data_IF_046925602585
#
_entry.id   IF_046925602585
#
_cell.length_a   1.000
_cell.length_b   1.000
_cell.length_c   1.000
_cell.angle_alpha   90.00
_cell.angle_beta   90.00
_cell.angle_gamma   90.00
#
_symmetry.space_group_name_H-M   'P 1'
#
loop_
_entity.id
_entity.type
_entity.pdbx_description
1 polymer ?
#
# COMPACT_ATOMS: atom_id res chain seq x y z
N UNK A 1 -19.61 -11.06 8.75
CA UNK A 1 -19.25 -10.55 7.64
C UNK A 1 -17.61 -9.33 8.42
N UNK A 2 -16.46 -9.93 8.00
CA UNK A 2 -15.24 -9.27 8.63
C UNK A 2 -15.23 -7.98 7.71
N UNK A 3 -16.09 -6.80 8.23
CA UNK A 3 -15.45 -5.83 7.01
C UNK A 3 -14.25 -5.20 6.50
N UNK A 4 -13.95 -5.32 5.37
CA UNK A 4 -12.88 -5.00 4.61
C UNK A 4 -12.51 -3.47 5.20
N UNK A 5 -11.52 -3.98 6.28
CA UNK A 5 -10.15 -3.19 6.77
C UNK A 5 -10.03 -2.39 6.08
N UNK A 6 -9.08 -1.28 6.22
CA UNK A 6 -8.37 -0.08 4.87
C UNK A 6 -7.13 -0.01 5.73
N UNK A 7 -5.94 0.58 5.29
CA UNK A 7 -4.71 1.18 5.43
C UNK A 7 -5.01 2.39 6.85
N UNK A 8 -5.93 3.00 7.07
CA UNK A 8 -6.59 3.64 8.10
C UNK A 8 -6.63 3.26 9.36
N UNK A 9 -7.06 1.75 8.92
CA UNK A 9 -7.74 1.12 10.41
C UNK A 9 -6.54 0.25 10.97
N UNK A 10 -5.55 0.07 9.82
CA UNK A 10 -4.27 -0.41 10.32
C UNK A 10 -3.07 0.20 11.02
N UNK A 11 -3.08 1.76 10.31
CA UNK A 11 -2.87 2.27 11.54
C UNK A 11 -2.88 3.12 12.61
N UNK A 12 -4.01 3.17 12.76
CA UNK A 12 -5.00 3.58 14.03
C UNK A 12 -5.10 2.47 14.70
N UNK A 13 -5.23 0.76 14.78
CA UNK A 13 -5.21 -0.25 15.69
C UNK A 13 -3.34 -0.23 15.94
N UNK A 14 -2.53 -0.06 14.90
CA UNK A 14 -1.00 -0.11 15.01
C UNK A 14 -0.42 0.73 16.31
N UNK A 15 -0.66 1.90 15.63
CA UNK A 15 0.19 3.12 16.37
C UNK A 15 -0.25 3.93 16.54
N UNK A 16 -1.31 3.62 17.43
CA UNK A 16 -2.41 5.18 18.11
C UNK A 16 -1.40 5.14 19.52
N UNK A 17 -0.34 4.51 20.13
CA UNK A 17 -0.12 4.95 21.27
C UNK A 17 1.27 5.93 20.54
N UNK A 18 2.17 5.63 19.58
CA UNK A 18 2.66 6.63 18.91
C UNK A 18 2.36 7.65 18.04
N UNK A 19 1.41 7.78 17.91
CA UNK A 19 0.41 8.69 17.03
C UNK A 19 -0.32 9.48 18.33
N UNK A 20 -0.40 8.95 19.38
CA UNK A 20 -1.26 9.61 20.39
C UNK A 20 -0.06 10.87 21.38
N UNK A 21 1.53 9.91 21.60
CA UNK A 21 2.39 10.67 22.07
C UNK A 21 3.23 11.85 21.55
N UNK A 22 3.29 11.45 19.98
CA UNK A 22 3.13 12.77 19.17
C UNK A 22 2.64 13.90 19.04
N UNK A 23 1.58 13.99 19.41
CA UNK A 23 0.71 14.71 19.20
C UNK A 23 1.12 15.50 21.01
N UNK A 24 0.54 14.39 21.78
CA UNK A 24 0.71 15.34 23.06
C UNK A 24 2.12 15.40 23.72
N UNK A 25 3.25 14.99 23.16
CA UNK A 25 4.32 15.90 23.06
C UNK A 25 4.38 17.56 21.80
N UNK A 26 3.70 17.26 20.94
CA UNK A 26 3.85 18.64 20.07
C UNK A 26 2.60 19.76 20.58
N UNK A 27 1.51 19.09 21.14
CA UNK A 27 0.84 20.16 21.82
C UNK A 27 1.37 20.58 23.10
N UNK A 28 2.39 20.13 24.12
CA UNK A 28 2.62 20.57 25.20
C UNK A 28 4.30 21.49 25.21
N UNK A 29 4.48 21.60 23.95
CA UNK A 29 5.52 21.94 23.09
C UNK A 29 5.05 23.69 22.23
N UNK A 30 3.77 23.14 21.70
CA UNK A 30 3.27 24.43 21.24
C UNK A 30 1.97 25.23 21.48
N UNK A 31 1.63 24.83 23.03
CA UNK A 31 0.19 25.30 23.55
C UNK A 31 -0.21 26.82 23.22
N UNK A 32 1.01 27.66 23.15
CA UNK A 32 0.38 29.13 22.71
C UNK A 32 0.05 29.61 21.65
N UNK A 33 0.95 28.49 20.36
CA UNK A 33 0.67 28.79 19.15
C UNK A 33 -0.15 28.83 18.27
N UNK A 34 -1.71 27.44 18.79
CA UNK A 34 -2.00 26.93 18.52
C UNK A 34 -3.62 27.38 18.15
N UNK A 35 -4.42 27.51 17.11
CA UNK A 35 -5.64 28.03 16.58
C UNK A 35 -7.12 27.41 17.51
N UNK A 36 -6.76 27.08 18.85
CA UNK A 36 -8.13 26.91 19.33
C UNK A 36 -9.08 27.58 19.30
N UNK A 37 -10.54 26.75 19.29
CA UNK A 37 -11.60 27.48 19.20
C UNK A 37 -12.37 27.43 21.02
N UNK A 38 -11.69 28.30 21.73
CA UNK A 38 -12.55 28.54 23.06
C UNK A 38 -13.05 29.38 23.76
N UNK A 39 -14.21 28.96 24.31
CA UNK A 39 -15.27 29.94 24.66
C UNK A 39 -14.97 30.35 25.88
N UNK A 40 -14.52 29.60 26.92
CA UNK A 40 -14.64 30.18 28.27
C UNK A 40 -13.31 30.19 29.02
N UNK A 41 -11.75 29.13 28.62
CA UNK A 41 -11.03 29.76 28.91
C UNK A 41 -10.03 30.73 27.93
N UNK A 42 -9.62 31.74 28.85
CA UNK A 42 -8.63 32.83 27.87
C UNK A 42 -7.55 32.97 28.00
N UNK A 43 -6.64 32.46 28.95
CA UNK A 43 -5.59 31.94 29.28
C UNK A 43 -5.06 30.80 29.37
N UNK A 44 -4.28 30.13 28.55
CA UNK A 44 -4.32 28.69 28.03
C UNK A 44 -2.98 28.42 29.18
N UNK A 45 -3.59 27.27 30.55
CA UNK A 45 -2.41 26.93 31.27
C UNK A 45 -1.82 25.83 30.75
N UNK A 46 -2.45 25.31 31.11
CA UNK A 46 -1.86 23.81 30.27
C UNK A 46 -3.24 23.43 28.94
N UNK A 47 -2.48 22.02 28.29
CA UNK A 47 -3.46 21.42 27.56
C UNK A 47 -3.39 19.71 27.76
N UNK A 48 -4.16 19.20 27.83
CA UNK A 48 -3.79 17.93 27.86
C UNK A 48 -5.26 16.86 26.61
N UNK A 49 -4.13 16.18 26.27
CA UNK A 49 -4.74 15.61 25.11
C UNK A 49 -5.61 14.28 25.57
N UNK A 50 -6.70 14.07 25.51
CA UNK A 50 -7.75 12.89 26.02
C UNK A 50 -7.65 11.83 25.19
N UNK A 51 -8.25 11.89 24.00
CA UNK A 51 -8.25 11.27 22.94
C UNK A 51 -7.84 11.10 21.44
N UNK A 52 -7.71 10.51 20.34
CA UNK A 52 -7.35 10.91 19.50
C UNK A 52 -8.52 9.59 18.52
N UNK A 53 -8.54 10.06 17.01
CA UNK A 53 -9.30 9.32 16.04
C UNK A 53 -8.49 9.58 14.54
N UNK A 54 -8.02 8.35 14.53
CA UNK A 54 -7.32 9.02 12.88
C UNK A 54 -8.41 8.89 11.74
N UNK A 55 -8.23 10.38 10.96
CA UNK A 55 -9.59 10.31 10.13
C UNK A 55 -9.12 9.93 8.71
N UNK A 56 -8.02 9.90 8.56
CA UNK A 56 -7.38 9.83 6.77
C UNK A 56 -5.95 9.35 7.02
N UNK A 57 -6.08 8.36 5.98
CA UNK A 57 -4.29 8.27 5.72
C UNK A 57 -4.47 8.75 4.29
N UNK A 58 -3.05 9.39 4.03
CA UNK A 58 -2.67 9.56 2.66
C UNK A 58 -1.65 9.02 2.16
N UNK A 59 -0.76 8.11 1.51
CA UNK A 59 0.15 7.10 1.00
C UNK A 59 0.77 7.40 -0.15
N UNK A 60 2.12 7.69 0.20
CA UNK A 60 2.92 8.21 -0.83
C UNK A 60 4.39 7.10 -0.83
N UNK A 61 4.21 6.77 -2.64
CA UNK A 61 5.39 5.84 -2.98
C UNK A 61 6.96 6.40 -2.66
N UNK A 62 7.67 5.91 -2.19
CA UNK A 62 9.31 6.16 -1.89
C UNK A 62 9.95 5.23 -2.72
N UNK A 63 11.89 5.57 -3.15
CA UNK A 63 12.06 3.91 -3.44
C UNK A 63 12.25 3.26 -2.65
N UNK A 64 12.84 1.98 -3.75
CA UNK A 64 12.11 0.32 -2.64
C UNK A 64 11.03 -0.16 -2.11
N UNK A 65 11.34 -0.77 -0.73
CA UNK A 65 9.88 -0.94 -0.34
C UNK A 65 9.98 -0.12 1.00
N UNK A 66 10.04 1.26 0.62
CA UNK A 66 9.77 2.18 1.67
C UNK A 66 8.26 2.84 0.79
N UNK A 67 7.50 3.32 2.42
CA UNK A 67 6.71 4.45 1.95
C UNK A 67 6.72 5.56 2.88
N UNK A 68 5.88 6.51 2.33
CA UNK A 68 5.64 7.73 3.15
C UNK A 68 3.89 7.85 3.71
N UNK A 69 4.16 8.46 4.51
CA UNK A 69 2.25 8.30 4.75
C UNK A 69 1.92 9.70 5.47
N UNK A 70 0.84 10.38 4.82
CA UNK A 70 0.34 11.91 6.01
C UNK A 70 -1.04 10.92 6.69
N UNK A 71 -0.88 11.02 7.74
CA UNK A 71 -1.88 10.78 8.71
C UNK A 71 -2.65 11.88 9.32
N UNK A 72 -4.01 12.28 8.87
CA UNK A 72 -4.88 13.38 9.63
C UNK A 72 -5.80 12.84 10.85
N UNK A 73 -5.51 13.27 11.92
CA UNK A 73 -6.12 12.78 12.98
C UNK A 73 -7.12 13.99 13.51
N UNK A 74 -7.82 13.75 14.24
CA UNK A 74 -8.78 14.43 15.08
C UNK A 74 -8.39 14.58 16.63
N UNK A 75 -8.22 15.49 17.12
CA UNK A 75 -8.06 15.29 18.58
C UNK A 75 -8.57 15.81 19.67
N UNK A 76 -8.66 15.44 20.22
CA UNK A 76 -9.84 15.92 21.75
C UNK A 76 -8.66 16.43 22.93
N UNK A 77 -9.60 17.55 22.77
CA UNK A 77 -8.03 18.12 23.98
C UNK A 77 -8.94 18.77 25.31
N UNK A 78 -8.34 18.79 26.48
CA UNK A 78 -8.94 19.18 27.75
C UNK A 78 -7.86 20.67 27.65
N UNK A 79 -8.54 21.93 27.65
CA UNK A 79 -7.51 23.01 28.13
C UNK A 79 -7.96 23.84 29.41
N UNK A 80 -7.13 23.64 30.11
CA UNK A 80 -7.29 24.85 31.47
C UNK A 80 -6.57 26.02 31.83
N UNK A 81 -7.55 26.59 32.45
CA UNK A 81 -7.22 27.93 32.64
C UNK A 81 -5.79 27.83 33.52
N UNK A 82 -5.17 29.09 33.32
CA UNK A 82 -4.15 29.35 33.66
C UNK A 82 -3.90 30.03 35.14
N UNK A 83 -5.23 30.60 35.52
CA UNK A 83 -5.42 31.55 36.77
C UNK A 83 -6.04 30.41 37.72
N UNK A 84 -5.16 30.47 39.36
CA UNK A 84 -4.88 29.80 40.08
C UNK A 84 -6.67 30.07 41.20
N UNK A 85 -7.45 31.25 40.63
CA UNK A 85 -8.87 30.97 40.99
C UNK A 85 -10.06 30.15 40.47
N UNK A 86 -9.60 29.70 39.17
CA UNK A 86 -10.65 29.01 38.83
C UNK A 86 -10.31 27.82 38.12
N UNK A 87 -11.08 26.76 38.36
CA UNK A 87 -10.44 25.67 37.86
C UNK A 87 -11.10 25.57 36.64
N UNK A 88 -11.72 26.21 35.55
CA UNK A 88 -12.01 26.14 34.67
C UNK A 88 -11.61 25.01 33.43
N UNK A 89 -11.84 24.31 33.11
CA UNK A 89 -11.61 23.33 31.69
C UNK A 89 -12.28 23.54 30.66
N UNK A 90 -12.10 23.33 29.70
CA UNK A 90 -13.05 23.38 28.36
C UNK A 90 -12.39 21.94 27.39
N UNK A 91 -13.21 21.39 26.94
CA UNK A 91 -13.14 20.17 25.67
C UNK A 91 -12.94 20.82 24.33
N UNK A 92 -11.95 20.93 23.70
CA UNK A 92 -11.92 21.52 22.33
C UNK A 92 -11.68 20.32 21.23
N UNK A 93 -11.88 20.23 19.99
CA UNK A 93 -11.87 19.55 19.20
C UNK A 93 -10.02 20.01 18.23
N UNK A 94 -9.46 19.87 17.82
CA UNK A 94 -8.32 19.96 16.64
C UNK A 94 -7.48 19.01 15.97
N UNK A 95 -7.75 19.30 14.73
CA UNK A 95 -6.75 18.49 13.70
C UNK A 95 -5.62 18.66 13.65
N UNK A 96 -4.76 17.11 13.37
CA UNK A 96 -3.15 17.74 13.34
C UNK A 96 -3.49 16.58 11.76
N UNK A 97 -1.68 16.82 11.68
CA UNK A 97 -0.98 16.06 10.51
C UNK A 97 0.01 15.69 10.33
N UNK A 98 -0.18 14.42 10.36
CA UNK A 98 1.57 13.39 10.89
C UNK A 98 2.12 13.23 9.59
N UNK A 99 3.40 13.35 9.64
CA UNK A 99 4.17 12.58 8.45
C UNK A 99 4.47 11.85 9.15
N UNK A 100 4.67 10.20 8.46
CA UNK A 100 4.94 9.11 9.00
C UNK A 100 5.77 8.45 7.73
N UNK A 101 6.99 7.59 8.15
CA UNK A 101 7.38 6.70 6.71
C UNK A 101 7.50 5.08 7.63
N UNK A 102 7.76 4.11 6.81
CA UNK A 102 8.11 3.01 7.23
C UNK A 102 8.42 1.96 6.13
N UNK A 103 8.71 0.68 6.27
CA UNK A 103 9.47 -0.45 5.29
C UNK A 103 8.38 -1.52 5.17
N UNK A 104 8.17 -1.22 3.74
CA UNK A 104 6.61 -2.69 3.35
C UNK A 104 7.56 -4.48 2.83
N UNK A 105 8.60 -4.64 3.85
CA UNK A 105 9.21 -6.03 3.84
C UNK A 105 8.78 -7.08 4.44
N UNK A 106 8.18 -7.01 5.35
CA UNK A 106 7.51 -8.12 6.46
C UNK A 106 6.12 -7.62 6.68
N UNK A 107 6.12 -6.32 7.56
CA UNK A 107 5.11 -5.70 8.03
C UNK A 107 5.26 -4.46 7.92
N UNK A 108 4.40 -3.56 8.40
CA UNK A 108 5.30 -1.87 8.22
C UNK A 108 6.00 -1.56 9.76
N UNK A 109 7.53 -2.15 9.10
CA UNK A 109 8.61 -2.34 10.01
C UNK A 109 9.04 -0.59 9.81
N UNK A 110 10.02 -0.07 11.03
CA UNK A 110 10.85 0.68 11.34
C UNK A 110 9.89 2.16 11.05
N UNK A 111 8.77 1.91 11.73
CA UNK A 111 7.48 3.14 11.64
C UNK A 111 8.29 4.40 12.56
N UNK A 112 7.91 5.29 11.95
CA UNK A 112 8.63 6.65 12.56
C UNK A 112 7.84 7.96 12.12
N UNK A 113 7.74 8.59 12.88
CA UNK A 113 6.53 9.97 12.72
C UNK A 113 8.31 11.24 12.79
N UNK A 114 8.35 12.10 11.53
CA UNK A 114 9.16 12.84 11.24
C UNK A 114 8.54 14.37 11.46
N UNK A 115 6.96 14.33 11.41
CA UNK A 115 6.48 15.79 11.96
C UNK A 115 5.17 15.42 12.29
N UNK A 116 4.80 16.78 13.38
CA UNK A 116 3.46 17.17 13.58
C UNK A 116 3.55 18.25 13.18
N UNK A 117 2.13 18.52 12.87
CA UNK A 117 1.70 19.65 12.22
C UNK A 117 0.16 20.34 13.11
N UNK A 118 -0.29 21.39 12.71
CA UNK A 118 -1.54 21.95 13.31
C UNK A 118 -2.08 22.12 11.75
N UNK A 119 -3.44 21.09 11.39
CA UNK A 119 -4.16 21.04 9.90
C UNK A 119 -5.35 22.25 9.82
N UNK A 120 -5.00 22.79 9.96
CA UNK A 120 -6.03 23.56 9.74
C UNK A 120 -6.36 23.80 7.87
N UNK A 121 -7.64 24.80 7.98
CA UNK A 121 -8.20 25.10 6.11
C UNK A 121 -6.81 25.79 5.42
N UNK A 122 -5.78 26.52 6.10
CA UNK A 122 -4.42 26.96 5.53
C UNK A 122 -4.07 26.40 5.17
N UNK A 123 -3.86 25.11 6.02
CA UNK A 123 -2.59 24.18 5.52
C UNK A 123 -2.99 23.10 4.44
N UNK A 124 -4.48 22.98 4.16
CA UNK A 124 -5.17 21.39 3.40
C UNK A 124 -4.40 21.83 2.20
N UNK A 125 -3.67 20.84 1.57
CA UNK A 125 -2.93 20.83 0.36
C UNK A 125 -4.04 19.76 -0.39
N UNK A 126 -3.99 20.20 -1.20
CA UNK A 126 -5.01 20.49 -2.71
C UNK A 126 -4.93 18.81 -3.36
N UNK A 127 -3.94 18.00 -2.86
CA UNK A 127 -3.40 16.45 -3.83
C UNK A 127 -4.74 15.94 -3.27
N UNK A 128 -4.92 15.02 -3.93
CA UNK A 128 -6.23 13.71 -3.92
C UNK A 128 -5.26 12.74 -2.84
N UNK A 129 -6.53 12.55 -1.62
CA UNK A 129 -6.02 11.60 -0.77
C UNK A 129 -6.19 10.01 -1.33
N UNK A 130 -4.50 9.06 -1.59
CA UNK A 130 -4.97 7.98 -1.37
C UNK A 130 -4.38 6.89 -0.77
N UNK A 131 -5.13 6.32 -0.34
CA UNK A 131 -4.76 4.96 0.20
C UNK A 131 -4.25 3.87 -0.19
N UNK A 132 -4.10 4.05 -1.44
CA UNK A 132 -3.55 2.80 -2.82
C UNK A 132 -2.38 3.45 -3.22
N UNK A 133 -1.29 2.50 -3.28
CA UNK A 133 0.21 2.29 -4.18
C UNK A 133 -0.12 1.96 -5.45
N UNK A 134 -1.46 1.72 -5.85
CA UNK A 134 -1.51 0.91 -7.50
C UNK A 134 -1.63 2.53 -8.43
N UNK A 135 -0.15 2.40 -9.54
CA UNK A 135 -0.42 3.28 -9.89
C UNK A 135 -1.22 3.70 -10.92
N UNK A 136 -1.43 5.13 -11.38
CA UNK A 136 -2.32 5.28 -12.55
C UNK A 136 -1.89 5.61 -13.15
N UNK A 137 -1.08 4.67 -14.45
CA UNK A 137 -0.87 5.20 -15.45
C UNK A 137 -1.92 5.79 -16.66
N UNK A 138 -1.47 6.68 -17.09
CA UNK A 138 -1.99 7.41 -18.24
C UNK A 138 -1.22 6.82 -19.31
N UNK A 139 -2.40 6.97 -20.42
CA UNK A 139 -1.82 6.28 -21.84
C UNK A 139 -0.93 6.73 -21.97
N UNK A 140 -0.86 8.51 -22.07
CA UNK A 140 0.65 9.62 -22.61
C UNK A 140 2.02 8.76 -21.72
N UNK A 141 1.76 8.11 -20.66
CA UNK A 141 3.07 7.47 -20.00
C UNK A 141 3.07 6.42 -19.52
N UNK A 142 2.33 5.35 -20.78
CA UNK A 142 2.72 4.20 -21.25
C UNK A 142 4.33 3.74 -21.32
N UNK A 143 4.67 4.85 -22.73
CA UNK A 143 6.30 4.49 -23.20
C UNK A 143 7.37 4.89 -21.94
N UNK A 144 6.86 6.01 -21.08
CA UNK A 144 8.19 5.99 -20.21
C UNK A 144 8.52 5.32 -19.06
N UNK A 145 6.97 4.48 -18.54
CA UNK A 145 6.63 3.64 -17.59
C UNK A 145 7.45 2.29 -18.28
N UNK A 146 7.16 1.58 -18.92
CA UNK A 146 7.52 0.26 -20.30
C UNK A 146 9.20 0.66 -20.41
N UNK A 147 9.60 2.10 -21.08
CA UNK A 147 11.38 2.22 -20.90
C UNK A 147 11.84 2.10 -19.33
N UNK A 148 11.23 2.89 -18.72
CA UNK A 148 11.72 2.72 -17.07
C UNK A 148 11.84 1.36 -16.66
N UNK A 149 11.27 0.62 -16.98
CA UNK A 149 11.26 -0.79 -16.35
C UNK A 149 11.92 -1.51 -17.09
N UNK A 150 12.21 -1.61 -18.71
CA UNK A 150 13.28 -1.91 -19.11
C UNK A 150 14.56 -1.61 -19.15
N UNK A 151 14.96 -0.45 -18.60
CA UNK A 151 16.32 0.43 -17.98
C UNK A 151 16.44 -0.49 -16.59
N UNK A 152 15.28 -0.61 -16.40
CA UNK A 152 15.77 -1.65 -14.78
C UNK A 152 15.81 -2.88 -14.88
N UNK A 153 15.56 -3.89 -15.63
CA UNK A 153 15.36 -4.98 -15.52
C UNK A 153 16.05 -5.91 -16.40
N UNK A 154 15.63 -4.94 -18.28
CA UNK A 154 16.51 -5.52 -19.33
C UNK A 154 16.87 -4.45 -19.91
N UNK A 155 17.89 -3.69 -19.35
CA UNK A 155 18.66 -2.65 -20.19
C UNK A 155 18.90 -2.79 -21.58
N UNK A 156 19.53 -4.08 -22.34
CA UNK A 156 20.08 -4.44 -23.68
C UNK A 156 18.79 -4.28 -24.78
N UNK A 157 17.59 -4.47 -24.17
CA UNK A 157 16.42 -4.10 -25.37
C UNK A 157 16.14 -2.33 -25.46
N UNK A 158 16.77 -1.88 -24.72
CA UNK A 158 17.10 -0.26 -24.82
C UNK A 158 18.33 0.18 -25.55
N UNK A 159 19.09 -0.90 -25.77
CA UNK A 159 20.74 -0.51 -26.75
C UNK A 159 20.59 -0.82 -27.95
N UNK A 160 19.75 -1.66 -28.27
CA UNK A 160 19.74 -2.13 -29.72
C UNK A 160 17.98 -3.09 -29.82
N UNK A 161 17.64 -2.66 -30.98
CA UNK A 161 16.00 -3.23 -31.54
C UNK A 161 16.60 -4.76 -31.35
N UNK A 162 15.78 -5.20 -30.42
CA UNK A 162 15.55 -7.00 -29.70
C UNK A 162 14.18 -7.38 -29.44
N UNK A 163 14.23 -8.53 -29.97
CA UNK A 163 12.71 -9.25 -29.20
C UNK A 163 13.47 -9.15 -27.19
N UNK A 164 12.35 -8.83 -26.53
CA UNK A 164 12.33 -8.96 -24.82
C UNK A 164 11.32 -10.61 -24.91
N UNK A 165 12.85 -11.20 -24.16
CA UNK A 165 12.83 -12.84 -23.98
C UNK A 165 12.30 -13.19 -22.63
N UNK A 166 10.73 -13.38 -22.61
CA UNK A 166 10.29 -13.14 -21.43
C UNK A 166 10.46 -13.78 -20.42
N UNK A 167 11.23 -15.21 -20.44
CA UNK A 167 11.78 -16.49 -19.35
C UNK A 167 12.65 -15.14 -18.85
N UNK A 168 14.02 -14.58 -19.78
CA UNK A 168 15.08 -14.13 -19.33
C UNK A 168 14.54 -12.51 -18.53
N UNK A 169 13.94 -12.46 -18.80
CA UNK A 169 12.79 -11.04 -17.96
C UNK A 169 13.04 -11.35 -16.61
N UNK A 170 11.97 -12.66 -16.64
CA UNK A 170 11.80 -13.08 -15.54
C UNK A 170 12.66 -13.75 -14.66
N UNK A 171 13.76 -13.94 -14.91
CA UNK A 171 15.07 -14.75 -14.46
C UNK A 171 15.95 -13.37 -13.94
N UNK A 172 16.12 -12.49 -15.20
CA UNK A 172 16.60 -11.34 -14.13
C UNK A 172 16.17 -10.52 -13.38
N UNK A 173 14.60 -10.78 -13.34
CA UNK A 173 13.63 -10.14 -11.80
C UNK A 173 14.15 -11.00 -10.80
N UNK A 174 14.69 -12.05 -11.18
CA UNK A 174 14.46 -13.03 -9.70
C UNK A 174 13.47 -13.48 -9.57
N UNK A 175 12.47 -14.30 -10.88
CA UNK A 175 11.62 -15.08 -10.63
C UNK A 175 11.75 -16.28 -11.18
N UNK A 176 10.76 -17.29 -10.96
CA UNK A 176 10.73 -18.76 -11.27
C UNK A 176 9.43 -18.70 -11.89
N UNK A 177 9.29 -19.24 -13.27
CA UNK A 177 8.43 -19.30 -14.20
C UNK A 177 7.77 -21.10 -14.22
N UNK A 178 6.79 -21.21 -14.08
CA UNK A 178 6.44 -22.72 -14.30
C UNK A 178 5.21 -23.14 -15.04
N UNK A 179 4.92 -23.88 -15.69
CA UNK A 179 3.74 -24.18 -16.43
C UNK A 179 2.59 -25.35 -15.78
N UNK A 180 1.74 -25.08 -15.06
CA UNK A 180 0.86 -25.47 -14.32
C UNK A 180 -0.59 -25.27 -15.16
N UNK A 181 -1.75 -26.05 -15.03
CA UNK A 181 -2.93 -25.97 -14.99
C UNK A 181 -3.26 -24.72 -13.82
N UNK A 182 -4.35 -23.71 -13.75
CA UNK A 182 -4.26 -23.51 -12.76
C UNK A 182 -5.96 -23.37 -12.19
N UNK A 183 -7.06 -23.32 -13.67
CA UNK A 183 -8.54 -23.38 -13.22
C UNK A 183 -8.85 -24.30 -14.46
N UNK A 184 -9.90 -25.10 -13.84
CA UNK A 184 -10.36 -26.31 -14.57
C UNK A 184 -10.89 -25.53 -15.94
N UNK A 185 -11.47 -24.13 -16.29
CA UNK A 185 -12.36 -23.79 -16.86
C UNK A 185 -11.42 -22.96 -17.47
N UNK A 186 -10.28 -23.09 -17.35
CA UNK A 186 -8.81 -22.07 -17.89
C UNK A 186 -9.61 -20.61 -18.26
N UNK A 187 -10.17 -20.44 -17.16
CA UNK A 187 -10.25 -18.80 -16.81
C UNK A 187 -9.15 -17.93 -15.92
N UNK A 188 -8.05 -18.28 -15.84
CA UNK A 188 -7.05 -17.77 -15.73
C UNK A 188 -5.65 -18.22 -16.26
N UNK A 189 -4.89 -17.39 -17.01
CA UNK A 189 -3.98 -17.93 -17.87
C UNK A 189 -2.49 -17.79 -16.88
N UNK A 190 -2.60 -16.79 -16.05
CA UNK A 190 -0.91 -16.66 -15.27
C UNK A 190 -1.29 -16.37 -14.19
N UNK A 191 -0.34 -16.58 -12.85
CA UNK A 191 -0.81 -15.92 -11.79
C UNK A 191 0.51 -15.88 -11.14
N UNK A 192 0.72 -14.33 -10.58
CA UNK A 192 2.15 -14.52 -9.48
C UNK A 192 1.90 -14.54 -8.09
N UNK A 193 2.74 -14.95 -7.00
CA UNK A 193 2.76 -15.19 -6.08
C UNK A 193 3.91 -13.93 -5.32
N UNK A 194 3.84 -13.65 -4.14
CA UNK A 194 4.29 -12.80 -3.77
C UNK A 194 5.06 -13.03 -2.24
N UNK A 195 4.01 -14.08 -2.24
CA UNK A 195 4.62 -14.74 -0.60
C UNK A 195 4.75 -16.18 -0.69
N UNK A 196 5.65 -17.17 -0.25
CA UNK A 196 5.04 -18.52 0.08
C UNK A 196 3.50 -18.91 0.66
N UNK A 197 3.14 -19.48 0.33
CA UNK A 197 2.10 -20.05 0.43
C UNK A 197 1.40 -21.21 -0.63
N UNK A 198 0.00 -22.09 0.33
CA UNK A 198 -0.82 -23.02 -0.30
C UNK A 198 -1.39 -22.28 -1.17
N UNK A 199 -1.93 -22.99 -2.05
CA UNK A 199 -2.78 -23.11 -2.99
C UNK A 199 -3.52 -23.51 -3.82
N UNK A 200 -4.42 -23.65 -4.50
CA UNK A 200 -5.37 -24.40 -5.26
C UNK A 200 -4.92 -24.96 -6.92
N UNK A 201 -4.68 -25.39 -7.42
CA UNK A 201 -4.06 -26.03 -8.55
C UNK A 201 -5.39 -26.89 -9.30
N UNK A 202 -5.53 -26.92 -10.66
CA UNK A 202 -6.51 -27.72 -11.27
C UNK A 202 -5.50 -29.10 -11.72
N UNK A 203 -5.88 -30.40 -11.53
CA UNK A 203 -5.53 -31.27 -11.60
C UNK A 203 -6.53 -32.39 -12.52
N UNK A 204 -5.77 -32.48 -13.89
CA UNK A 204 -6.55 -33.18 -15.37
C UNK A 204 -6.97 -34.55 -14.69
N UNK A 205 -5.64 -35.16 -14.06
CA UNK A 205 -5.88 -37.01 -13.85
C UNK A 205 -6.78 -36.99 -13.00
N UNK A 206 -6.78 -36.04 -12.13
CA UNK A 206 -7.97 -36.05 -11.13
C UNK A 206 -8.80 -35.16 -11.28
N UNK A 207 -9.50 -34.72 -12.19
CA UNK A 207 -10.68 -33.66 -11.95
C UNK A 207 -10.85 -32.92 -10.89
N UNK A 208 -9.82 -32.92 -10.11
CA UNK A 208 -10.29 -31.81 -8.46
C UNK A 208 -9.52 -30.93 -8.93
N UNK A 209 -9.58 -30.00 -7.81
CA UNK A 209 -8.25 -29.18 -7.48
C UNK A 209 -7.80 -29.46 -6.36
N UNK A 210 -6.08 -29.43 -6.32
CA UNK A 210 -4.99 -29.93 -5.26
C UNK A 210 -4.68 -29.12 -4.70
N UNK A 211 -4.34 -28.65 -3.07
CA UNK A 211 -3.82 -28.18 -2.65
C UNK A 211 -2.09 -27.90 -2.78
N UNK A 212 -1.54 -27.66 -2.89
CA UNK A 212 0.36 -27.22 -3.13
C UNK A 212 0.52 -26.02 -2.79
N UNK A 213 1.92 -26.51 -1.98
CA UNK A 213 2.72 -25.13 -1.63
C UNK A 213 3.42 -24.46 -2.33
N UNK A 214 2.85 -22.92 -2.61
CA UNK A 214 3.92 -22.30 -3.74
C UNK A 214 5.33 -21.49 -2.89
N UNK A 215 6.08 -21.30 -3.41
CA UNK A 215 7.46 -20.39 -3.12
C UNK A 215 6.86 -18.81 -3.80
N UNK A 216 7.45 -18.10 -3.01
CA UNK A 216 7.53 -16.63 -3.25
C UNK A 216 7.92 -16.26 -4.64
N UNK A 217 7.51 -15.41 -5.62
CA UNK A 217 8.45 -15.04 -6.41
C UNK A 217 7.95 -16.18 -7.58
N UNK A 218 7.64 -17.03 -7.17
CA UNK A 218 6.79 -17.88 -8.76
C UNK A 218 5.61 -17.30 -9.57
N UNK A 219 5.89 -17.84 -10.81
CA UNK A 219 4.54 -17.18 -12.07
C UNK A 219 4.37 -18.34 -12.32
N UNK A 220 3.07 -19.06 -12.24
CA UNK A 220 2.45 -19.95 -12.71
C UNK A 220 2.12 -19.42 -13.92
N UNK A 221 2.08 -20.57 -15.31
CA UNK A 221 1.47 -20.36 -16.39
C UNK A 221 0.50 -21.55 -17.07
N UNK A 222 -0.49 -21.19 -17.25
CA UNK A 222 -1.14 -22.94 -17.92
C UNK A 222 -0.90 -23.49 -19.10
N UNK A 223 -0.16 -23.92 -18.66
CA UNK A 223 0.14 -24.93 -20.71
C UNK A 223 -1.02 -24.47 -21.68
N UNK A 224 -2.15 -25.03 -21.60
CA UNK A 224 -3.35 -24.20 -22.35
C UNK A 224 -2.93 -23.11 -23.02
N UNK A 225 -2.70 -21.96 -22.24
CA UNK A 225 -2.41 -20.90 -23.02
C UNK A 225 -1.65 -21.02 -24.55
N UNK A 226 -0.85 -22.02 -24.37
CA UNK A 226 -0.19 -22.76 -25.64
C UNK A 226 -0.83 -22.93 -26.60
N UNK A 227 -1.35 -23.91 -26.43
CA UNK A 227 -2.30 -25.28 -27.18
C UNK A 227 -3.35 -24.23 -27.60
N UNK A 228 -4.20 -23.96 -26.80
CA UNK A 228 -5.61 -23.07 -27.20
C UNK A 228 -5.21 -21.78 -28.03
N UNK A 229 -4.10 -20.82 -27.78
CA UNK A 229 -4.05 -19.60 -28.35
C UNK A 229 -2.53 -19.68 -29.49
N UNK A 230 -1.34 -19.50 -28.55
CA UNK A 230 0.11 -19.43 -29.28
C UNK A 230 0.53 -19.08 -28.35
N UNK A 231 2.13 -19.20 -28.68
CA UNK A 231 3.39 -18.80 -27.69
C UNK A 231 3.27 -17.35 -27.46
N UNK A 232 2.75 -16.30 -28.60
CA UNK A 232 2.64 -15.16 -28.14
C UNK A 232 1.66 -14.55 -27.27
N UNK A 233 1.01 -15.34 -26.53
CA UNK A 233 0.04 -15.76 -25.64
C UNK A 233 0.58 -15.82 -24.06
N UNK A 234 1.57 -17.42 -24.32
CA UNK A 234 2.20 -17.24 -23.38
C UNK A 234 3.70 -16.39 -22.81
N UNK A 235 4.22 -15.97 -24.42
CA UNK A 235 5.22 -14.44 -23.68
C UNK A 235 4.03 -13.34 -23.11
N UNK A 236 3.14 -13.49 -23.43
CA UNK A 236 2.67 -11.82 -23.17
C UNK A 236 2.23 -12.16 -21.47
N UNK A 237 1.83 -13.54 -21.21
CA UNK A 237 1.38 -13.74 -19.87
C UNK A 237 2.48 -13.37 -18.69
N UNK A 238 3.90 -14.05 -19.25
CA UNK A 238 4.99 -14.05 -18.40
C UNK A 238 5.16 -12.35 -18.28
N UNK A 239 5.38 -11.73 -19.39
CA UNK A 239 5.66 -10.44 -19.35
C UNK A 239 4.66 -9.52 -18.29
N UNK A 240 3.32 -9.82 -18.76
CA UNK A 240 2.65 -9.12 -17.60
C UNK A 240 2.78 -9.40 -16.05
N UNK A 241 3.07 -11.01 -15.97
CA UNK A 241 3.26 -10.90 -14.68
C UNK A 241 4.52 -10.55 -14.10
N UNK A 242 5.60 -10.54 -14.59
CA UNK A 242 6.34 -9.39 -14.36
C UNK A 242 6.33 -7.92 -14.28
N UNK A 243 5.59 -7.56 -15.07
CA UNK A 243 4.85 -6.29 -14.43
C UNK A 243 3.94 -6.19 -13.47
N UNK A 244 3.09 -7.20 -12.89
CA UNK A 244 2.54 -6.89 -11.90
C UNK A 244 3.93 -7.39 -10.40
N UNK A 245 4.54 -7.76 -10.88
CA UNK A 245 6.21 -8.20 -9.75
C UNK A 245 6.68 -6.50 -9.38
N UNK A 246 6.86 -5.96 -10.57
CA UNK A 246 7.80 -4.55 -11.29
C UNK A 246 6.96 -3.43 -10.55
N UNK A 247 5.73 -3.30 -10.54
CA UNK A 247 4.84 -1.71 -10.59
C UNK A 247 4.08 -2.09 -9.12
N UNK A 248 3.30 -3.36 -9.41
CA UNK A 248 1.98 -3.75 -8.26
C UNK A 248 2.89 -3.90 -6.50
N UNK A 249 4.10 -4.61 -6.39
CA UNK A 249 4.60 -5.64 -5.27
C UNK A 249 4.09 -4.50 -4.21
N UNK A 250 4.56 -3.36 -4.39
CA UNK A 250 3.90 -2.50 -2.62
C UNK A 250 2.72 -2.35 -2.83
N UNK A 251 2.15 -2.08 -3.44
CA UNK A 251 0.74 -1.86 -3.36
C UNK A 251 -0.55 -3.39 -2.68
N UNK A 252 0.06 -4.49 -3.44
CA UNK A 252 0.10 -5.75 -3.00
C UNK A 252 0.46 -5.88 -0.93
N UNK A 253 2.13 -5.31 -1.13
CA UNK A 253 2.49 -5.13 0.56
C UNK A 253 1.23 -4.76 1.57
N UNK A 254 1.37 -3.38 1.15
CA UNK A 254 0.24 -2.90 1.66
C UNK A 254 -0.87 -3.19 2.19
N UNK A 255 -1.19 -3.51 0.64
CA UNK A 255 -3.00 -4.13 1.21
C UNK A 255 -2.96 -5.70 2.15
N UNK A 256 -1.51 -6.72 2.09
CA UNK A 256 -1.62 -7.19 2.82
C UNK A 256 -1.88 -7.59 4.19
N UNK A 257 -0.95 -5.94 4.98
CA UNK A 257 -1.04 -5.47 6.33
C UNK A 257 -2.65 -5.51 6.76
N UNK A 258 -3.57 -5.02 6.40
CA UNK A 258 -5.27 -5.11 6.21
C UNK A 258 -5.72 -6.18 6.14
N UNK A 259 -5.39 -7.22 5.22
CA UNK A 259 -6.13 -8.07 4.26
C UNK A 259 -5.84 -9.47 3.90
N UNK A 260 -4.87 -10.09 5.22
CA UNK A 260 -3.84 -11.37 5.42
C UNK A 260 -4.75 -12.23 4.16
N UNK A 261 -5.80 -12.39 3.88
CA UNK A 261 -6.18 -13.49 2.58
C UNK A 261 -5.67 -13.24 1.45
N UNK A 262 -4.93 -11.74 1.15
CA UNK A 262 -4.04 -11.48 -0.24
C UNK A 262 -2.78 -12.27 -0.28
N UNK A 263 -3.28 -13.01 -1.02
CA UNK A 263 -1.34 -14.32 -1.43
C UNK A 263 -1.13 -14.10 -2.71
N UNK A 264 -1.70 -13.48 -3.52
CA UNK A 264 -1.55 -13.61 -5.58
C UNK A 264 -2.58 -12.25 -6.22
N UNK A 265 -1.67 -11.76 -6.87
CA UNK A 265 -2.28 -11.14 -8.08
C UNK A 265 -3.33 -12.70 -9.55
N UNK A 266 -4.44 -12.37 -9.59
CA UNK A 266 -5.05 -13.42 -10.38
C UNK A 266 -5.20 -12.64 -11.59
N UNK A 267 -4.73 -12.49 -13.54
CA UNK A 267 -5.11 -12.24 -14.36
C UNK A 267 -5.79 -13.18 -15.03
N UNK A 268 -7.40 -12.23 -15.29
CA UNK A 268 -7.85 -12.95 -15.71
C UNK A 268 -8.49 -12.51 -16.67
N UNK A 269 -8.52 -13.08 -17.59
CA UNK A 269 -8.77 -12.75 -19.11
C UNK A 269 -10.04 -12.08 -19.16
N UNK A 270 -9.83 -10.64 -19.18
CA UNK A 270 -11.09 -9.77 -19.58
C UNK A 270 -11.08 -10.28 -21.32
N UNK A 271 -12.26 -10.65 -21.36
CA UNK A 271 -13.20 -11.47 -22.89
C UNK A 271 -13.24 -10.49 -23.92
N UNK A 272 -12.13 -10.46 -24.42
CA UNK A 272 -12.03 -9.09 -25.49
C UNK A 272 -11.99 -9.77 -26.85
N UNK A 273 -13.08 -9.99 -27.95
CA UNK A 273 -13.19 -10.51 -29.03
C UNK A 273 -11.99 -10.27 -29.92
#
# INVERSE_FOLDING_TARGET
>A
MAGNRSFRDYVADQFYNEIFAAIQGFTADNYDDLDLRLYRVQNIGSIELSDIEVKYVSVNDLPDMKIEFDVAVEAELEVREADYHYDESEFCKQWFMLKCSGDLNCNLDNFTISSVTEYTSKNRQSRPMSDSLVPIINKEQLESVATDFLRRYYPEALIKPTAVEPQVLAEKMGLVVEMREITKDFSVFGQIYFHDCDAEFYDEDSDEMVLTHVDARTIFVDPKAYFLRNLGSVNNTIVHECVHWGLHRKAFELERLYNSSVTRIKCQVVGGI
#
